data_IF_953362777272
#
_entry.id   IF_953362777272
#
_cell.length_a   1.000
_cell.length_b   1.000
_cell.length_c   1.000
_cell.angle_alpha   90.00
_cell.angle_beta   90.00
_cell.angle_gamma   90.00
#
_symmetry.space_group_name_H-M   'P 1'
#
loop_
_entity.id
_entity.type
_entity.pdbx_description
1 polymer ?
#
# COMPACT_ATOMS: atom_id res chain seq x y z
N UNK A 1 -22.01 -14.90 10.67
CA UNK A 1 -21.38 -13.11 10.93
C UNK A 1 -20.35 -13.24 10.13
N UNK A 2 -20.03 -12.65 9.18
CA UNK A 2 -18.44 -12.76 8.38
C UNK A 2 -17.84 -12.03 9.34
N UNK A 3 -16.60 -12.50 9.78
CA UNK A 3 -15.45 -11.97 10.37
C UNK A 3 -14.69 -11.06 9.55
N UNK A 4 -14.99 -9.33 10.27
CA UNK A 4 -14.31 -8.31 8.97
C UNK A 4 -12.82 -8.79 8.79
N UNK A 5 -12.09 -8.51 7.75
CA UNK A 5 -11.00 -8.39 7.49
C UNK A 5 -9.53 -7.79 8.38
N UNK A 6 -10.00 -6.72 9.08
CA UNK A 6 -9.46 -6.36 10.24
C UNK A 6 -9.66 -7.34 11.18
N UNK A 7 -10.68 -7.54 11.49
CA UNK A 7 -10.68 -8.65 12.87
C UNK A 7 -9.63 -9.71 12.51
N UNK A 8 -9.86 -10.61 11.58
CA UNK A 8 -9.10 -12.02 10.77
C UNK A 8 -7.87 -10.90 10.81
N UNK A 9 -7.23 -9.98 10.35
CA UNK A 9 -5.98 -9.69 10.38
C UNK A 9 -5.50 -9.87 11.87
N UNK A 10 -6.24 -9.19 12.93
CA UNK A 10 -5.61 -9.10 14.50
C UNK A 10 -5.63 -10.48 14.80
N UNK A 11 -7.05 -11.53 14.31
CA UNK A 11 -6.52 -13.17 15.20
C UNK A 11 -5.82 -13.73 14.64
N UNK A 12 -5.11 -13.51 12.90
CA UNK A 12 -4.34 -14.12 13.14
C UNK A 12 -2.89 -14.16 13.35
N UNK A 13 -2.43 -12.36 13.64
CA UNK A 13 -1.66 -12.10 14.72
C UNK A 13 -1.70 -12.65 15.91
N UNK A 14 -2.33 -13.27 16.37
CA UNK A 14 -2.96 -13.68 18.37
C UNK A 14 -3.44 -11.77 18.71
N UNK A 15 -3.37 -11.17 18.46
CA UNK A 15 -3.71 -9.71 18.92
C UNK A 15 -5.23 -9.55 18.76
N UNK A 16 -5.34 -8.38 19.66
CA UNK A 16 -6.76 -7.53 19.41
C UNK A 16 -6.73 -6.62 18.79
N UNK A 17 -7.75 -5.53 17.81
CA UNK A 17 -7.63 -4.40 17.34
C UNK A 17 -7.29 -3.60 18.46
N UNK A 18 -6.65 -2.36 18.00
CA UNK A 18 -6.90 -1.19 18.97
C UNK A 18 -8.10 -0.38 19.00
N UNK A 19 -8.65 0.36 20.08
CA UNK A 19 -9.83 0.78 19.83
C UNK A 19 -9.39 2.45 18.62
N UNK A 20 -8.61 2.66 18.65
CA UNK A 20 -8.12 3.42 17.14
C UNK A 20 -8.67 2.59 15.91
N UNK A 21 -8.96 1.55 16.13
CA UNK A 21 -9.29 1.22 14.43
C UNK A 21 -10.91 0.54 14.82
N UNK A 22 -11.91 1.04 15.62
CA UNK A 22 -13.00 0.53 15.74
C UNK A 22 -13.94 1.15 14.48
N UNK A 23 -14.05 2.55 13.75
CA UNK A 23 -14.67 2.89 12.72
C UNK A 23 -13.46 2.38 11.67
N UNK A 24 -12.54 1.92 11.46
CA UNK A 24 -11.85 1.18 10.04
C UNK A 24 -12.57 0.81 9.08
N UNK A 25 -13.43 0.02 9.46
CA UNK A 25 -14.28 -0.82 8.17
C UNK A 25 -14.92 0.33 7.37
N UNK A 26 -16.16 1.40 7.98
CA UNK A 26 -16.50 2.49 8.17
C UNK A 26 -15.46 3.79 7.20
N UNK A 27 -14.41 3.46 7.39
CA UNK A 27 -13.28 4.34 6.49
C UNK A 27 -13.41 3.47 5.69
N UNK A 28 -13.27 2.50 5.16
CA UNK A 28 -12.94 1.55 4.19
C UNK A 28 -14.04 1.88 3.17
N UNK A 29 -15.31 1.81 3.60
CA UNK A 29 -16.35 2.13 3.03
C UNK A 29 -16.26 3.13 2.20
N UNK A 30 -16.37 4.34 2.93
CA UNK A 30 -16.04 5.77 2.58
C UNK A 30 -15.11 5.98 1.46
N UNK A 31 -13.94 5.54 1.58
CA UNK A 31 -12.82 5.16 0.45
C UNK A 31 -13.61 4.74 -0.89
N UNK A 32 -14.41 2.97 -0.54
CA UNK A 32 -15.00 2.66 -1.71
C UNK A 32 -15.46 3.58 -2.62
N UNK A 33 -16.44 4.00 -1.62
CA UNK A 33 -17.81 5.31 -2.56
C UNK A 33 -16.46 6.57 -3.24
N UNK A 34 -15.94 7.01 -2.84
CA UNK A 34 -15.23 7.90 -3.32
C UNK A 34 -14.44 7.31 -4.57
N UNK A 35 -14.27 6.12 -4.23
CA UNK A 35 -13.42 5.87 -5.70
C UNK A 35 -14.38 5.20 -6.46
N UNK A 36 -15.68 4.99 -6.41
CA UNK A 36 -16.56 4.39 -7.29
C UNK A 36 -17.24 5.70 -7.79
N UNK A 37 -17.23 6.80 -6.78
CA UNK A 37 -17.88 8.38 -7.56
C UNK A 37 -16.76 8.49 -8.80
N UNK A 38 -15.82 8.32 -9.04
CA UNK A 38 -14.53 8.65 -9.83
C UNK A 38 -14.79 7.65 -10.75
N UNK A 39 -14.57 6.31 -10.84
CA UNK A 39 -14.64 5.47 -11.60
C UNK A 39 -15.51 4.38 -11.16
N UNK A 40 -16.84 4.78 -12.03
CA UNK A 40 -18.31 4.03 -11.94
C UNK A 40 -18.40 2.87 -12.27
N UNK A 41 -17.31 2.15 -13.16
CA UNK A 41 -17.37 1.33 -13.72
C UNK A 41 -16.29 -0.16 -13.28
N UNK A 42 -15.59 0.24 -12.11
CA UNK A 42 -14.87 -0.31 -11.37
C UNK A 42 -14.96 -1.40 -10.20
N UNK A 43 -14.56 -2.83 -10.57
CA UNK A 43 -15.34 -3.90 -9.82
C UNK A 43 -14.35 -3.78 -8.75
N UNK A 44 -14.62 -3.71 -7.36
CA UNK A 44 -13.63 -3.55 -6.20
C UNK A 44 -13.82 -5.16 -5.62
N UNK A 45 -12.75 -5.78 -5.42
CA UNK A 45 -12.59 -6.97 -4.33
C UNK A 45 -11.76 -6.60 -3.10
N UNK A 46 -12.02 -7.04 -1.95
CA UNK A 46 -10.86 -7.75 -0.68
C UNK A 46 -10.10 -8.95 -0.75
N UNK A 47 -8.58 -8.28 -0.75
CA UNK A 47 -8.05 -9.53 -1.42
C UNK A 47 -7.52 -9.85 0.06
N UNK A 48 -7.92 -11.19 1.28
CA UNK A 48 -6.69 -11.23 1.95
C UNK A 48 -5.58 -12.40 1.99
N UNK A 49 -5.03 -11.86 2.37
CA UNK A 49 -3.24 -12.78 2.10
C UNK A 49 -2.60 -12.64 3.39
N UNK A 50 -2.87 -13.61 3.93
CA UNK A 50 -2.20 -13.83 6.05
C UNK A 50 -2.78 -12.67 7.01
N UNK A 51 -1.06 -11.63 6.86
CA UNK A 51 -0.98 -10.68 7.32
C UNK A 51 -1.17 -9.33 7.05
N UNK A 52 -1.32 -9.36 5.47
CA UNK A 52 -2.03 -8.59 4.55
C UNK A 52 -3.29 -8.74 3.95
N UNK A 53 -3.92 -7.72 3.82
CA UNK A 53 -4.99 -7.60 3.02
C UNK A 53 -4.96 -5.84 1.67
N UNK A 54 -5.80 -6.51 0.73
CA UNK A 54 -5.78 -5.50 -0.47
C UNK A 54 -7.08 -4.76 -0.89
N UNK A 55 -7.75 -4.30 -0.94
CA UNK A 55 -8.68 -3.76 -2.21
C UNK A 55 -8.25 -3.78 -3.44
N UNK A 56 -8.82 -4.37 -4.33
CA UNK A 56 -8.46 -4.55 -5.55
C UNK A 56 -9.48 -4.01 -6.81
N UNK A 57 -9.14 -3.16 -7.57
CA UNK A 57 -10.12 -2.81 -9.10
C UNK A 57 -9.86 -3.58 -10.30
N UNK A 58 -10.65 -4.43 -10.25
CA UNK A 58 -10.46 -5.58 -11.22
C UNK A 58 -10.46 -5.46 -12.77
N UNK A 59 -10.77 -4.06 -13.16
CA UNK A 59 -11.40 -3.68 -14.35
C UNK A 59 -9.89 -2.84 -14.95
N UNK A 60 -9.19 -2.24 -13.69
CA UNK A 60 -7.73 -1.16 -14.08
C UNK A 60 -6.82 -2.00 -13.64
N UNK A 61 -6.55 -3.40 -13.01
CA UNK A 61 -6.11 -3.91 -12.45
C UNK A 61 -5.17 -3.32 -11.39
N UNK A 62 -6.51 -2.58 -10.46
CA UNK A 62 -4.84 -1.48 -9.57
C UNK A 62 -5.47 -1.58 -8.22
N UNK A 63 -4.59 -2.16 -7.06
CA UNK A 63 -4.90 -1.78 -5.69
C UNK A 63 -5.47 -0.19 -5.62
N UNK A 64 -6.59 -0.73 -5.09
CA UNK A 64 -7.02 0.91 -4.05
C UNK A 64 -7.01 1.24 -2.52
N UNK A 65 -6.67 -0.08 -2.02
CA UNK A 65 -6.06 0.47 -0.44
C UNK A 65 -5.39 -1.00 0.10
N UNK A 66 -3.95 -1.26 0.87
CA UNK A 66 -3.44 -1.83 0.90
C UNK A 66 -3.26 -1.80 2.67
N UNK A 67 -3.23 -2.45 3.72
CA UNK A 67 -3.00 -2.87 5.14
C UNK A 67 -2.19 -3.75 5.50
N UNK A 68 -2.07 -3.95 6.81
CA UNK A 68 -1.28 -4.66 7.16
C UNK A 68 -0.90 -4.38 8.96
N UNK A 69 -0.31 -5.38 9.64
CA UNK A 69 0.33 -5.78 10.92
C UNK A 69 1.92 -5.87 10.60
N UNK A 70 3.07 -4.81 10.62
CA UNK A 70 4.09 -5.06 10.69
C UNK A 70 4.47 -6.53 11.75
N UNK A 71 5.31 -7.33 11.43
CA UNK A 71 5.63 -8.33 11.59
C UNK A 71 7.46 -7.99 11.97
N UNK A 72 7.98 -9.01 13.02
CA UNK A 72 9.51 -9.03 12.96
C UNK A 72 9.88 -9.74 11.24
N UNK A 73 10.96 -9.02 10.49
CA UNK A 73 11.72 -9.80 9.34
C UNK A 73 11.90 -11.17 9.87
N UNK A 74 11.27 -11.72 9.31
CA UNK A 74 11.72 -13.29 9.69
C UNK A 74 12.67 -13.88 8.06
N UNK A 75 12.95 -13.04 7.15
CA UNK A 75 13.22 -13.41 5.95
C UNK A 75 14.38 -12.54 4.99
N UNK A 76 15.45 -13.33 4.50
CA UNK A 76 16.00 -12.51 3.45
C UNK A 76 15.20 -12.40 1.89
N UNK A 77 15.39 -11.25 1.16
CA UNK A 77 14.69 -11.17 0.06
C UNK A 77 15.08 -12.37 -0.78
N UNK A 78 14.09 -13.18 -1.84
CA UNK A 78 14.27 -13.22 -2.85
C UNK A 78 15.06 -12.55 -4.04
N UNK A 79 16.09 -11.97 -4.07
CA UNK A 79 16.52 -10.79 -4.36
C UNK A 79 16.83 -10.82 -6.35
N UNK A 80 17.11 -12.40 -6.71
CA UNK A 80 17.55 -12.84 -7.79
C UNK A 80 16.23 -12.70 -8.72
N UNK A 81 15.37 -12.97 -8.03
CA UNK A 81 14.23 -13.41 -9.47
C UNK A 81 13.81 -12.00 -9.67
N UNK A 82 13.47 -10.93 -8.45
CA UNK A 82 13.34 -9.54 -8.82
C UNK A 82 14.06 -8.56 -9.66
N UNK A 83 15.49 -9.16 -9.84
CA UNK A 83 16.84 -8.27 -10.20
C UNK A 83 16.20 -7.55 -11.85
N UNK A 84 15.63 -7.06 -12.66
CA UNK A 84 15.79 -6.58 -13.31
C UNK A 84 14.33 -6.46 -13.81
N UNK A 85 13.39 -7.19 -13.04
CA UNK A 85 11.79 -8.02 -13.93
C UNK A 85 11.10 -7.41 -12.67
N UNK A 86 9.80 -6.93 -12.89
CA UNK A 86 9.56 -6.08 -14.29
C UNK A 86 10.10 -4.97 -14.04
N UNK A 87 10.20 -4.37 -15.34
CA UNK A 87 11.31 -2.99 -16.39
C UNK A 87 10.01 -1.97 -16.10
N UNK A 88 9.68 -1.55 -14.66
CA UNK A 88 9.02 -0.43 -14.28
C UNK A 88 9.00 0.87 -15.07
N UNK A 89 10.65 1.02 -15.59
CA UNK A 89 10.65 2.10 -16.16
C UNK A 89 10.23 2.61 -17.86
N UNK A 90 10.28 0.91 -18.47
CA UNK A 90 9.52 0.88 -19.52
C UNK A 90 8.01 0.87 -19.40
N UNK A 91 7.72 0.17 -18.73
CA UNK A 91 6.35 0.37 -18.59
C UNK A 91 5.98 1.75 -18.52
N UNK A 92 6.35 2.76 -17.60
CA UNK A 92 5.75 4.00 -17.39
C UNK A 92 5.96 5.05 -18.27
N UNK A 93 7.37 4.58 -18.90
CA UNK A 93 7.49 5.11 -20.51
C UNK A 93 6.31 4.97 -21.45
N UNK A 94 5.87 4.23 -21.43
CA UNK A 94 5.04 3.39 -22.42
C UNK A 94 3.29 3.73 -22.32
N UNK A 95 3.12 3.92 -21.15
CA UNK A 95 1.99 4.18 -20.42
C UNK A 95 1.35 6.23 -20.26
N UNK A 96 2.98 6.79 -20.33
CA UNK A 96 3.07 7.97 -19.95
C UNK A 96 3.96 8.70 -21.47
N UNK A 97 4.01 8.45 -22.35
CA UNK A 97 4.82 9.09 -22.70
C UNK A 97 6.07 10.18 -22.43
N UNK A 98 5.89 11.24 -23.17
CA UNK A 98 6.73 12.66 -22.56
C UNK A 98 6.44 12.94 -20.94
N UNK A 99 5.42 12.81 -20.38
CA UNK A 99 5.13 12.82 -19.05
C UNK A 99 5.70 11.89 -17.64
N UNK A 100 6.64 10.84 -18.67
CA UNK A 100 7.46 9.59 -18.08
C UNK A 100 7.92 10.06 -16.69
N UNK A 101 8.28 9.41 -15.76
CA UNK A 101 9.56 10.00 -14.48
C UNK A 101 9.92 8.47 -14.38
N UNK A 102 11.28 9.10 -13.88
CA UNK A 102 12.09 7.83 -13.35
C UNK A 102 11.56 7.42 -12.34
N UNK A 103 11.45 6.14 -12.00
CA UNK A 103 10.46 4.84 -11.33
C UNK A 103 11.38 4.05 -10.91
N UNK A 104 11.40 3.47 -9.35
CA UNK A 104 11.43 2.29 -9.37
C UNK A 104 10.35 1.11 -8.55
N UNK A 105 10.63 -0.05 -8.60
CA UNK A 105 9.46 -0.81 -8.00
C UNK A 105 9.12 -0.67 -6.54
N UNK A 106 8.09 -0.09 -6.60
CA UNK A 106 7.56 0.56 -4.67
C UNK A 106 6.77 -0.86 -4.57
N UNK A 107 6.61 -1.01 -3.29
CA UNK A 107 6.00 -2.14 -2.51
C UNK A 107 4.76 -1.02 -2.06
N UNK A 108 3.30 -1.80 -2.01
CA UNK A 108 2.07 -0.94 -0.74
C UNK A 108 2.67 -1.73 0.19
N UNK A 109 2.93 -2.94 0.94
CA UNK A 109 3.01 -3.52 2.30
C UNK A 109 4.45 -3.86 2.08
N UNK A 110 5.73 -3.10 2.44
CA UNK A 110 7.05 -3.66 3.35
C UNK A 110 7.25 -5.69 3.52
N UNK A 111 8.18 -5.86 3.23
CA UNK A 111 8.94 -7.28 2.88
C UNK A 111 7.95 -8.38 4.54
N UNK A 112 7.63 -7.62 5.20
CA UNK A 112 7.17 -8.42 6.50
C UNK A 112 5.14 -9.20 6.10
N UNK A 113 4.70 -8.25 5.64
CA UNK A 113 3.32 -8.40 5.18
C UNK A 113 3.03 -8.95 3.93
N UNK A 114 3.24 -8.61 2.84
CA UNK A 114 2.72 -8.77 1.78
C UNK A 114 3.85 -9.37 0.18
N UNK A 115 5.10 -9.14 0.58
CA UNK A 115 6.17 -9.41 -0.41
C UNK A 115 6.35 -10.48 -1.31
N UNK A 116 5.05 -11.18 -1.48
CA UNK A 116 5.12 -12.10 -2.07
C UNK A 116 4.23 -12.16 -3.68
N UNK A 117 3.40 -11.58 -3.34
CA UNK A 117 2.66 -11.17 -4.78
C UNK A 117 3.07 -10.12 -5.88
N UNK A 118 2.65 -9.68 -6.98
CA UNK A 118 2.72 -9.36 -7.75
C UNK A 118 1.45 -7.76 -7.65
N UNK A 119 0.59 -7.71 -7.58
CA UNK A 119 -0.52 -7.23 -6.64
C UNK A 119 0.28 -5.90 -6.34
N UNK A 120 1.27 -6.12 -5.41
CA UNK A 120 1.92 -5.16 -4.31
C UNK A 120 2.83 -4.25 -4.94
N UNK A 121 3.41 -4.49 -6.42
CA UNK A 121 3.94 -4.04 -6.60
C UNK A 121 3.54 -2.83 -7.79
N UNK A 122 3.60 -1.60 -7.79
CA UNK A 122 3.89 -0.34 -8.45
C UNK A 122 4.62 0.26 -8.54
N UNK A 123 4.47 1.18 -9.95
CA UNK A 123 5.55 2.68 -9.97
C UNK A 123 5.54 3.63 -9.24
N UNK A 124 6.71 3.49 -8.20
CA UNK A 124 6.72 4.92 -6.91
C UNK A 124 8.01 5.45 -7.55
N UNK A 125 7.85 6.68 -7.68
CA UNK A 125 9.06 7.84 -7.97
C UNK A 125 10.31 7.34 -7.34
N UNK A 126 11.37 7.48 -8.27
CA UNK A 126 12.95 7.12 -7.40
C UNK A 126 13.35 7.90 -5.90
N UNK A 127 12.85 8.89 -6.36
CA UNK A 127 12.96 10.19 -5.17
C UNK A 127 12.24 10.03 -4.22
N UNK A 128 11.21 9.36 -4.29
CA UNK A 128 10.24 9.03 -3.05
C UNK A 128 10.95 8.16 -2.28
N UNK A 129 11.02 6.69 -2.99
CA UNK A 129 11.03 5.30 -3.01
C UNK A 129 12.64 5.16 -2.25
N UNK A 130 13.25 5.79 -2.94
CA UNK A 130 14.82 6.18 -2.68
C UNK A 130 15.14 7.11 -0.40
N UNK A 131 14.12 7.55 -0.76
CA UNK A 131 14.23 8.97 0.46
C UNK A 131 15.35 10.34 -0.19
N UNK A 132 15.38 10.55 -1.10
CA UNK A 132 16.46 11.66 -1.93
C UNK A 132 15.47 12.52 -1.94
N UNK A 133 14.30 12.81 -1.88
CA UNK A 133 13.56 14.16 -1.55
C UNK A 133 13.12 14.96 -0.13
N UNK A 134 12.72 15.65 0.29
CA UNK A 134 12.57 16.28 1.73
C UNK A 134 10.78 15.09 1.77
N UNK A 135 9.64 14.79 1.03
CA UNK A 135 8.83 14.03 0.86
C UNK A 135 9.75 12.15 1.18
N UNK A 136 10.37 12.09 0.42
CA UNK A 136 11.04 10.89 0.23
C UNK A 136 11.56 10.65 1.94
N UNK A 137 12.13 11.42 2.17
CA UNK A 137 12.83 11.47 3.73
C UNK A 137 11.43 10.78 5.12
N UNK A 138 10.95 11.44 4.54
CA UNK A 138 9.64 11.53 5.70
C UNK A 138 8.79 9.98 5.50
N UNK A 139 8.63 9.86 3.64
CA UNK A 139 8.42 8.25 4.02
C UNK A 139 9.02 7.39 4.30
N UNK A 140 10.42 6.59 4.05
CA UNK A 140 11.22 6.64 4.46
C UNK A 140 11.18 6.30 6.46
N UNK A 141 11.26 7.95 6.80
CA UNK A 141 11.26 7.49 8.07
C UNK A 141 9.67 6.72 8.72
N UNK A 142 8.53 6.83 7.86
CA UNK A 142 7.57 5.88 8.21
C UNK A 142 7.72 4.73 8.35
N UNK A 143 8.36 4.47 7.23
CA UNK A 143 8.76 2.88 6.38
C UNK A 143 9.68 2.33 7.72
N UNK A 144 10.58 3.13 8.32
CA UNK A 144 11.20 2.27 9.99
C UNK A 144 11.20 2.36 10.98
N UNK A 145 9.92 3.50 11.11
CA UNK A 145 9.13 2.97 12.17
C UNK A 145 8.48 1.64 12.18
N UNK A 146 7.61 1.85 11.00
CA UNK A 146 6.78 0.32 11.06
C UNK A 146 7.63 -0.91 10.94
N UNK A 147 9.02 -0.82 10.53
CA UNK A 147 9.76 -2.06 10.52
C UNK A 147 10.28 -2.21 11.67
N UNK A 148 10.82 -1.22 12.60
CA UNK A 148 11.34 -0.95 14.18
C UNK A 148 10.07 -1.34 15.24
N UNK A 149 8.79 -1.47 15.00
CA UNK A 149 7.96 -1.60 15.65
C UNK A 149 6.79 -2.96 15.23
N UNK A 150 7.27 -4.24 15.44
CA UNK A 150 6.35 -4.96 15.07
C UNK A 150 4.68 -4.84 15.96
N UNK A 151 3.92 -5.31 14.79
CA UNK A 151 2.67 -5.64 15.57
C UNK A 151 2.17 -3.98 15.17
N UNK A 152 2.51 -3.27 14.61
CA UNK A 152 2.20 -1.75 14.36
C UNK A 152 0.84 -2.12 13.14
N UNK A 153 -0.01 -1.69 13.29
CA UNK A 153 -0.93 -1.35 12.18
C UNK A 153 -0.60 -0.12 10.42
N UNK A 154 -0.74 -0.17 9.69
CA UNK A 154 -0.06 0.77 8.59
C UNK A 154 -0.89 0.06 7.49
N UNK A 155 -1.43 1.39 6.73
CA UNK A 155 -2.10 1.11 5.06
C UNK A 155 -0.82 2.00 4.33
N UNK A 156 -1.46 1.32 3.12
CA UNK A 156 -1.13 2.25 1.97
C UNK A 156 -2.57 2.99 0.96
N UNK A 157 -3.26 4.18 0.81
CA UNK A 157 -4.01 4.37 -0.18
C UNK A 157 -3.82 5.09 -1.08
N UNK A 158 -3.17 4.54 -2.46
CA UNK A 158 -3.16 5.00 -3.63
C UNK A 158 -4.23 6.34 -4.01
N UNK A 159 -3.73 7.41 -4.64
CA UNK A 159 -4.95 8.03 -5.39
C UNK A 159 -4.66 8.35 -7.23
N UNK A 160 -5.48 7.84 -7.84
CA UNK A 160 -5.22 7.80 -9.80
C UNK A 160 -6.02 8.78 -9.85
N UNK A 161 -5.56 9.29 -10.78
CA UNK A 161 -5.91 10.76 -11.82
C UNK A 161 -6.73 10.37 -13.43
N UNK A 162 -6.43 8.85 -13.65
CA UNK A 162 -6.88 8.26 -14.62
C UNK A 162 -7.20 7.00 -14.48
N UNK A 163 -7.02 6.41 -15.96
CA UNK A 163 -7.64 4.43 -15.68
C UNK A 163 -6.27 3.82 -15.70
N UNK A 164 -4.88 4.25 -15.61
CA UNK A 164 -3.74 4.06 -15.66
C UNK A 164 -3.70 2.91 -14.15
N UNK A 165 -3.12 1.83 -14.31
CA UNK A 165 -2.67 1.60 -12.72
C UNK A 165 -1.22 2.49 -12.26
N UNK A 166 -0.74 3.61 -12.36
CA UNK A 166 0.19 4.21 -12.01
C UNK A 166 -0.49 5.46 -11.37
N UNK A 167 -0.12 5.67 -9.31
CA UNK A 167 -1.20 6.17 -8.55
C UNK A 167 -0.21 7.32 -9.00
N UNK A 168 -0.80 8.67 -8.87
CA UNK A 168 -1.03 10.02 -8.84
C UNK A 168 -0.08 10.57 -7.26
N UNK A 169 -0.61 9.69 -6.47
CA UNK A 169 -0.24 10.16 -4.90
C UNK A 169 -0.78 8.80 -4.14
N UNK A 170 0.22 8.39 -2.93
CA UNK A 170 0.38 8.26 -2.23
C UNK A 170 -0.44 8.36 -0.75
N UNK A 171 -1.09 8.17 0.14
CA UNK A 171 -1.24 8.10 1.45
C UNK A 171 -0.99 6.88 2.15
N UNK A 172 0.14 7.40 2.95
CA UNK A 172 0.35 6.60 4.00
C UNK A 172 0.06 6.56 5.45
N UNK A 173 -0.50 5.82 6.07
CA UNK A 173 -0.91 5.66 7.44
C UNK A 173 -0.45 4.78 8.00
N UNK A 174 0.04 5.43 9.60
CA UNK A 174 0.50 4.46 10.07
C UNK A 174 0.20 4.20 11.68
N UNK A 175 -0.71 3.31 12.41
CA UNK A 175 -1.22 3.72 13.91
C UNK A 175 -0.03 3.74 14.70
N UNK A 176 0.80 4.31 15.33
CA UNK A 176 1.69 4.79 16.22
C UNK A 176 1.40 4.48 17.53
N UNK A 177 1.98 3.41 18.53
CA UNK A 177 1.42 2.95 19.65
C UNK A 177 0.27 2.04 19.48
N UNK A 178 -0.56 1.51 18.63
CA UNK A 178 -2.09 1.16 18.51
C UNK A 178 -3.04 2.71 18.90
N UNK A 179 -2.77 3.88 18.98
CA UNK A 179 -3.26 4.81 19.62
C UNK A 179 -4.18 6.16 18.53
N UNK A 180 -2.29 6.74 18.12
CA UNK A 180 -1.86 7.73 16.90
C UNK A 180 -2.33 7.60 15.79
N UNK A 181 -3.03 8.23 14.50
CA UNK A 181 -2.42 8.44 13.59
C UNK A 181 -1.47 9.34 12.92
N UNK A 182 -0.37 8.53 12.49
CA UNK A 182 0.96 9.24 11.61
C UNK A 182 0.02 9.54 9.95
N UNK A 183 -0.20 10.02 9.61
CA UNK A 183 -0.95 9.76 7.96
C UNK A 183 -0.22 11.37 7.42
N UNK A 184 0.57 10.87 6.10
CA UNK A 184 0.90 12.19 5.10
C UNK A 184 0.69 11.31 4.25
N UNK A 185 0.77 12.33 2.97
CA UNK A 185 0.62 12.46 1.43
C UNK A 185 1.78 12.62 0.66
N UNK A 186 2.22 11.35 -0.56
CA UNK A 186 3.23 11.82 -1.27
C UNK A 186 3.07 11.84 -2.76
N UNK A 187 3.59 12.99 -3.16
CA UNK A 187 3.48 12.54 -4.63
C UNK A 187 4.38 11.84 -5.21
N UNK A 188 3.57 11.18 -6.87
CA UNK A 188 4.29 10.06 -7.72
C UNK A 188 4.33 10.57 -8.84
N UNK A 189 3.23 11.09 -8.95
CA UNK A 189 3.68 11.83 -10.49
C UNK A 189 3.42 13.26 -10.53
#
# INVERSE_FOLDING_TARGET
MMSSALAGLYERSGRSPPAALADWEGRVDGWCDAYLRVFPDAELSEINLDLAVFQFDHVSERVTLAYALSVEPLMRRDSGRMRGFPDVNASVRRVLGDRAFVADKGHFLGHASGGILDINLFPQRRELNRGWSEEGKRFRSMERYVAEHPGTFFYHRPSYRDQTWIPATLEYGVLVDGERWWVDRFRNV
#
